data_IF_489008705899
#
_entry.id   IF_489008705899
#
_cell.length_a   1.000
_cell.length_b   1.000
_cell.length_c   1.000
_cell.angle_alpha   90.00
_cell.angle_beta   90.00
_cell.angle_gamma   90.00
#
_symmetry.space_group_name_H-M   'P 1'
#
loop_
_entity.id
_entity.type
_entity.pdbx_description
1 polymer ?
#
# COMPACT_ATOMS: atom_id res chain seq x y z
N UNK A 1 -9.27 -9.52 10.66
CA UNK A 1 -10.68 -9.45 9.86
C UNK A 1 -11.09 -10.61 10.10
N UNK A 2 -13.13 -11.01 9.65
CA UNK A 2 -13.44 -12.04 9.67
C UNK A 2 -12.30 -12.76 8.06
N UNK A 3 -12.89 -14.24 8.30
CA UNK A 3 -11.78 -15.15 7.12
C UNK A 3 -12.44 -14.80 5.64
N UNK A 4 -13.55 -13.87 5.39
CA UNK A 4 -13.29 -13.35 3.78
C UNK A 4 -13.59 -11.81 3.69
N UNK A 5 -12.63 -10.98 4.24
CA UNK A 5 -12.50 -9.74 4.21
C UNK A 5 -13.67 -9.04 5.37
N UNK A 6 -13.50 -7.71 4.98
CA UNK A 6 -14.41 -6.52 5.31
C UNK A 6 -14.29 -5.68 5.26
N UNK A 7 -15.33 -4.38 6.00
CA UNK A 7 -15.07 -3.13 6.09
C UNK A 7 -13.90 -2.55 6.66
N UNK A 8 -13.34 -2.09 6.89
CA UNK A 8 -12.38 -0.93 7.92
C UNK A 8 -13.01 0.34 7.43
N UNK A 9 -13.30 0.44 8.31
CA UNK A 9 -14.13 2.90 8.34
C UNK A 9 -12.85 3.33 9.41
N UNK A 10 -12.28 4.22 8.61
CA UNK A 10 -11.39 5.22 9.09
C UNK A 10 -11.83 6.43 9.19
N UNK A 11 -12.39 7.04 10.44
CA UNK A 11 -12.58 7.72 10.54
C UNK A 11 -12.20 9.56 10.46
N UNK A 12 -13.09 10.38 10.61
CA UNK A 12 -12.32 11.87 10.11
C UNK A 12 -11.00 12.39 11.32
N UNK A 13 -10.14 12.62 10.78
CA UNK A 13 -8.58 12.83 11.41
C UNK A 13 -7.54 12.48 11.04
N UNK A 14 -5.82 13.22 10.96
CA UNK A 14 -4.82 12.37 10.55
C UNK A 14 -4.11 11.54 11.35
N UNK A 15 -3.77 10.90 10.73
CA UNK A 15 -3.44 9.47 11.25
C UNK A 15 -1.70 9.43 10.86
N UNK A 16 -0.62 9.37 11.54
CA UNK A 16 0.88 9.05 11.34
C UNK A 16 0.88 7.72 11.28
N UNK A 17 1.11 7.42 10.12
CA UNK A 17 1.58 5.82 9.73
C UNK A 17 3.34 5.38 10.20
N UNK A 18 4.22 4.69 11.06
CA UNK A 18 4.95 4.37 11.07
C UNK A 18 5.34 3.48 10.51
N UNK A 19 4.30 2.33 10.11
CA UNK A 19 4.82 1.27 9.57
C UNK A 19 3.82 1.19 8.52
N UNK A 20 4.00 0.52 7.17
CA UNK A 20 3.35 0.44 5.84
C UNK A 20 2.06 -0.27 6.35
N UNK A 21 0.91 0.19 5.54
CA UNK A 21 -0.64 -0.49 6.25
C UNK A 21 -0.37 -2.08 5.02
N UNK A 22 -0.61 -2.99 4.83
CA UNK A 22 -1.01 -4.01 4.21
C UNK A 22 -1.76 -4.67 4.15
N UNK A 23 -3.03 -4.62 2.83
CA UNK A 23 -3.92 -5.89 2.67
C UNK A 23 -3.69 -6.87 1.89
N UNK A 24 -3.65 -7.83 2.84
CA UNK A 24 -3.34 -9.48 2.84
C UNK A 24 -4.74 -10.55 2.46
N UNK A 25 -6.00 -10.10 2.50
CA UNK A 25 -6.81 -10.51 2.20
C UNK A 25 -8.13 -10.17 1.45
N UNK A 26 -8.51 -10.81 0.73
CA UNK A 26 -9.81 -11.03 -0.33
C UNK A 26 -10.94 -10.24 0.55
N UNK A 27 -11.89 -9.06 -0.85
CA UNK A 27 -12.98 -8.70 -0.50
C UNK A 27 -13.09 -7.81 1.05
N UNK A 28 -11.62 -6.81 0.69
CA UNK A 28 -11.45 -6.10 2.06
C UNK A 28 -11.55 -4.31 1.20
N UNK A 29 -12.28 -3.99 1.91
CA UNK A 29 -12.80 -2.55 1.53
C UNK A 29 -12.42 -1.47 2.66
N UNK A 30 -11.46 -0.80 1.97
CA UNK A 30 -10.80 0.21 3.27
C UNK A 30 -11.81 1.89 2.75
N UNK A 31 -12.32 2.63 3.84
CA UNK A 31 -13.16 3.74 3.58
C UNK A 31 -12.57 4.48 4.61
N UNK A 32 -12.41 5.62 4.56
CA UNK A 32 -12.57 7.34 5.35
C UNK A 32 -13.61 8.17 4.84
N UNK A 33 -13.59 8.90 6.23
CA UNK A 33 -14.56 9.50 6.37
C UNK A 33 -15.00 10.79 5.14
N UNK A 34 -13.83 10.84 4.28
CA UNK A 34 -13.63 11.51 3.04
C UNK A 34 -12.52 12.14 2.67
N UNK A 35 -12.43 12.53 1.38
CA UNK A 35 -10.61 13.42 0.87
C UNK A 35 -10.92 14.62 1.53
N UNK A 36 -9.49 14.87 2.69
CA UNK A 36 -9.29 15.82 3.10
C UNK A 36 -9.81 15.75 4.64
N UNK A 37 -10.99 14.95 5.04
CA UNK A 37 -11.05 14.33 6.08
C UNK A 37 -10.47 13.23 7.05
N UNK A 38 -10.27 12.43 6.15
CA UNK A 38 -9.58 11.10 6.56
C UNK A 38 -8.01 10.79 6.03
N UNK A 39 -7.01 11.51 6.47
CA UNK A 39 -5.55 11.51 6.23
C UNK A 39 -4.89 10.28 6.54
N UNK A 40 -4.21 9.04 6.01
CA UNK A 40 -3.07 9.17 6.10
C UNK A 40 -1.60 9.31 5.93
N UNK A 41 -1.34 9.57 6.98
CA UNK A 41 0.29 9.86 6.55
C UNK A 41 1.29 9.48 7.08
N UNK A 42 2.67 9.40 6.28
CA UNK A 42 3.42 8.35 6.24
C UNK A 42 4.68 9.16 7.48
N UNK A 43 4.89 8.53 8.47
CA UNK A 43 5.94 8.93 9.46
C UNK A 43 7.37 9.51 8.52
N UNK A 44 7.82 10.41 8.88
CA UNK A 44 9.41 11.05 8.36
C UNK A 44 10.31 10.05 8.18
N UNK A 45 11.13 10.13 7.46
CA UNK A 45 12.02 9.31 7.11
C UNK A 45 11.89 8.01 6.79
N UNK A 46 10.92 7.77 6.53
CA UNK A 46 9.85 6.23 6.50
C UNK A 46 10.45 5.72 5.20
N UNK A 47 11.18 4.89 5.35
CA UNK A 47 11.51 3.95 3.63
C UNK A 47 10.67 2.79 3.33
N UNK A 48 9.36 3.24 3.91
CA UNK A 48 8.41 2.11 3.42
C UNK A 48 6.95 2.63 2.53
N UNK A 49 5.94 1.87 2.02
CA UNK A 49 5.47 2.75 0.99
C UNK A 49 4.20 2.74 2.06
N UNK A 50 3.25 3.49 2.25
CA UNK A 50 2.15 3.99 2.69
C UNK A 50 1.42 2.88 2.77
N UNK A 51 0.69 2.44 1.86
CA UNK A 51 0.17 0.97 1.44
C UNK A 51 0.24 -0.34 0.62
N UNK A 52 0.35 -1.36 1.07
CA UNK A 52 0.59 -2.29 -0.34
C UNK A 52 -0.81 -3.11 -0.05
N UNK A 53 -0.99 -3.74 -1.36
CA UNK A 53 -2.03 -4.16 -2.04
C UNK A 53 -1.63 -5.53 -2.18
N UNK A 54 -1.96 -6.66 -1.53
CA UNK A 54 -1.63 -8.21 -2.11
C UNK A 54 -0.04 -8.48 -1.61
N UNK A 55 0.39 -9.57 -2.10
CA UNK A 55 2.00 -9.97 -2.08
C UNK A 55 2.73 -9.33 -2.10
N UNK A 56 4.01 -9.06 -1.85
CA UNK A 56 5.09 -8.73 -2.45
C UNK A 56 6.35 -9.51 -2.95
N UNK A 57 6.22 -11.07 -1.99
CA UNK A 57 6.79 -11.91 -1.98
C UNK A 57 6.71 -12.55 -3.79
N UNK A 58 7.66 -13.07 -4.14
CA UNK A 58 7.71 -13.26 -6.07
C UNK A 58 8.38 -14.40 -5.96
N UNK A 59 8.61 -15.43 -6.78
CA UNK A 59 8.71 -16.73 -6.86
C UNK A 59 9.06 -16.79 -8.50
N UNK A 60 9.98 -17.86 -8.61
CA UNK A 60 10.10 -18.13 -10.20
C UNK A 60 8.94 -19.45 -10.35
N UNK A 61 8.03 -18.88 -11.71
CA UNK A 61 6.94 -20.12 -12.09
C UNK A 61 7.92 -21.42 -13.09
N UNK A 62 7.29 -22.58 -13.29
CA UNK A 62 7.48 -23.53 -14.51
C UNK A 62 8.39 -23.04 -15.56
N UNK A 63 8.20 -21.95 -16.03
CA UNK A 63 8.94 -21.20 -17.35
C UNK A 63 9.89 -20.09 -16.75
N UNK A 64 10.65 -19.78 -15.72
CA UNK A 64 11.41 -18.90 -15.45
C UNK A 64 10.47 -17.69 -14.94
N UNK A 65 9.46 -17.40 -15.21
CA UNK A 65 9.20 -15.40 -14.99
C UNK A 65 9.02 -15.28 -13.80
N UNK A 66 9.09 -14.17 -13.27
CA UNK A 66 8.57 -13.59 -11.57
C UNK A 66 7.39 -13.67 -11.57
N UNK A 67 6.58 -14.30 -10.59
CA UNK A 67 5.29 -14.21 -10.36
C UNK A 67 4.80 -14.05 -8.68
N UNK A 68 3.88 -13.10 -8.28
CA UNK A 68 3.69 -13.22 -7.45
C UNK A 68 2.84 -14.79 -6.63
N UNK A 69 3.86 -15.27 -5.37
CA UNK A 69 3.27 -16.23 -5.00
C UNK A 69 1.41 -16.71 -4.89
N UNK A 70 1.03 -15.59 -4.29
CA UNK A 70 -0.32 -15.81 -3.78
C UNK A 70 -1.10 -13.76 -4.50
N UNK A 71 -2.34 -14.12 -4.83
CA UNK A 71 -2.85 -13.24 -4.64
C UNK A 71 -4.43 -12.60 -4.24
N UNK A 72 -4.19 -11.44 -3.79
CA UNK A 72 -5.66 -10.98 -3.46
C UNK A 72 -6.82 -10.73 -4.80
N UNK A 73 -7.88 -11.04 -3.92
CA UNK A 73 -8.88 -9.83 -5.47
C UNK A 73 -9.76 -9.26 -4.28
N UNK A 74 -10.87 -8.15 -5.45
CA UNK A 74 -11.87 -7.57 -4.98
C UNK A 74 -11.29 -6.87 -3.79
N UNK A 75 -10.28 -5.67 -3.74
CA UNK A 75 -9.81 -4.26 -2.77
C UNK A 75 -10.48 -3.04 -3.66
N UNK A 76 -11.11 -2.35 -2.46
CA UNK A 76 -11.55 -0.95 -2.85
C UNK A 76 -10.55 -0.48 -1.68
N UNK A 77 -10.02 0.59 -2.34
CA UNK A 77 -9.57 1.75 -1.28
C UNK A 77 -10.33 3.30 -1.32
N UNK A 78 -11.06 3.91 -0.50
CA UNK A 78 -11.69 5.17 -1.14
C UNK A 78 -12.02 5.81 -0.14
N UNK A 79 -12.57 7.05 -0.24
CA UNK A 79 -12.73 8.50 0.22
C UNK A 79 -11.57 9.00 1.37
N UNK A 80 -10.24 8.73 1.25
CA UNK A 80 -9.38 9.08 2.22
C UNK A 80 -8.59 9.91 1.05
N UNK A 81 -7.14 10.77 2.01
CA UNK A 81 -6.08 11.17 1.27
C UNK A 81 -4.69 10.44 2.19
N UNK A 82 -4.26 9.83 1.07
CA UNK A 82 -2.95 9.36 1.23
C UNK A 82 -2.16 10.25 1.30
N UNK A 83 -1.10 10.87 2.10
CA UNK A 83 -0.20 11.14 2.22
C UNK A 83 1.53 10.78 2.51
N UNK A 84 2.23 11.20 1.45
CA UNK A 84 3.69 10.48 1.58
C UNK A 84 4.26 11.16 2.40
N UNK A 85 4.23 12.49 3.35
CA UNK A 85 5.14 13.24 3.45
C UNK A 85 6.33 13.79 3.08
N UNK A 86 6.19 13.75 1.95
CA UNK A 86 7.70 14.35 1.08
C UNK A 86 7.79 14.86 1.45
N UNK A 87 8.07 16.10 2.31
CA UNK A 87 8.92 17.17 3.03
C UNK A 87 9.65 16.87 3.89
N UNK A 88 9.36 15.93 4.22
CA UNK A 88 10.26 15.06 5.74
C UNK A 88 10.45 13.53 5.10
N UNK A 89 10.21 13.86 3.82
CA UNK A 89 11.27 12.20 3.67
C UNK A 89 12.67 12.35 3.09
N UNK A 90 13.48 10.88 3.27
CA UNK A 90 14.65 11.38 2.81
C UNK A 90 14.73 10.92 1.28
N UNK A 91 15.47 11.70 -0.01
CA UNK A 91 15.09 11.35 -1.24
C UNK A 91 16.14 10.44 -1.82
N UNK A 92 17.14 10.45 -0.54
CA UNK A 92 18.53 9.06 -0.93
C UNK A 92 18.27 7.74 -0.44
N UNK A 93 16.76 7.58 0.10
CA UNK A 93 16.19 6.26 0.82
C UNK A 93 15.04 5.61 0.43
N UNK A 94 14.42 6.46 -0.83
CA UNK A 94 13.42 6.14 -1.76
C UNK A 94 13.22 4.43 -1.47
N UNK A 95 14.56 3.21 -1.63
CA UNK A 95 13.90 1.76 -2.14
C UNK A 95 15.13 1.46 -0.56
N UNK A 96 14.70 2.25 0.51
CA UNK A 96 15.08 1.88 2.05
C UNK A 96 16.57 1.53 2.26
N UNK A 97 16.93 0.33 2.70
CA UNK A 97 18.28 -0.09 2.79
C UNK A 97 18.97 -1.21 1.53
N UNK A 98 18.18 -1.03 0.04
CA UNK A 98 18.09 -1.63 -0.88
C UNK A 98 18.86 -0.73 -2.06
N UNK A 99 19.16 -1.07 -3.08
CA UNK A 99 19.70 -0.32 -4.01
C UNK A 99 18.41 -0.42 -5.39
N UNK A 100 18.10 0.96 -5.76
CA UNK A 100 16.89 1.57 -6.85
C UNK A 100 17.13 1.19 -8.11
N UNK A 101 18.47 0.39 -8.50
CA UNK A 101 18.87 0.07 -10.01
C UNK A 101 18.80 -1.09 -10.23
N UNK A 102 18.31 -2.01 -9.56
CA UNK A 102 18.73 -3.69 -9.85
C UNK A 102 17.86 -4.67 -9.44
N UNK A 103 16.73 -4.32 -8.61
CA UNK A 103 15.96 -4.95 -7.59
C UNK A 103 14.75 -4.72 -7.82
N UNK A 104 14.59 -5.91 -8.73
CA UNK A 104 12.96 -5.95 -9.23
C UNK A 104 12.06 -6.53 -8.10
N UNK A 105 12.50 -6.46 -6.95
CA UNK A 105 11.84 -7.34 -5.66
C UNK A 105 11.38 -5.78 -4.72
N UNK A 106 12.34 -5.18 -4.99
CA UNK A 106 12.21 -4.02 -3.62
C UNK A 106 10.88 -3.10 -4.05
N UNK A 107 10.13 -2.84 -3.12
CA UNK A 107 9.15 -1.95 -3.17
C UNK A 107 9.33 -0.13 -2.68
N UNK A 108 9.55 0.65 -3.11
CA UNK A 108 9.76 2.10 -2.94
C UNK A 108 8.89 2.53 -1.94
N UNK A 109 9.45 3.70 -1.52
CA UNK A 109 8.93 4.52 -0.57
C UNK A 109 8.10 5.35 -1.55
N UNK A 110 6.39 5.21 -1.62
CA UNK A 110 5.39 5.35 -2.53
C UNK A 110 3.91 5.35 -1.62
N UNK A 111 2.92 6.13 -2.60
CA UNK A 111 1.68 6.01 -1.63
C UNK A 111 1.01 4.68 -1.54
N UNK A 112 0.89 4.09 -2.72
CA UNK A 112 0.44 2.55 -2.80
C UNK A 112 1.22 1.77 -3.75
N UNK A 113 1.62 0.48 -3.30
CA UNK A 113 1.90 -0.60 -3.96
C UNK A 113 0.92 -1.74 -3.73
N UNK A 114 0.79 -1.81 -5.57
CA UNK A 114 -0.20 -2.88 -5.67
C UNK A 114 0.56 -3.80 -6.30
N UNK A 115 0.20 -5.24 -6.04
CA UNK A 115 1.31 -6.21 -6.24
C UNK A 115 1.13 -7.49 -5.90
N UNK A 116 0.54 -8.66 -6.80
CA UNK A 116 -0.30 -9.91 -6.47
C UNK A 116 -1.61 -9.31 -5.89
N UNK A 117 -2.35 -8.86 -6.73
CA UNK A 117 -3.73 -7.95 -6.41
C UNK A 117 -4.44 -8.20 -8.00
N UNK A 118 -5.52 -8.75 -7.73
CA UNK A 118 -7.00 -8.27 -9.13
C UNK A 118 -7.94 -7.74 -8.29
N UNK A 119 -8.82 -6.89 -9.56
CA UNK A 119 -9.73 -6.35 -8.88
C UNK A 119 -9.82 -5.08 -7.89
N UNK A 120 -8.77 -4.43 -8.41
CA UNK A 120 -8.23 -3.43 -7.06
C UNK A 120 -9.25 -2.34 -7.73
N UNK A 121 -9.91 -1.41 -6.75
CA UNK A 121 -10.79 0.04 -7.03
C UNK A 121 -9.83 1.09 -5.93
N UNK A 122 -9.63 2.12 -6.59
CA UNK A 122 -9.23 3.76 -6.38
C UNK A 122 -10.12 4.32 -6.12
N UNK A 123 -10.95 4.54 -5.25
CA UNK A 123 -12.18 5.77 -5.77
C UNK A 123 -11.88 6.66 -4.76
N UNK A 124 -12.43 8.21 -5.02
CA UNK A 124 -12.06 8.93 -4.49
C UNK A 124 -11.28 9.47 -3.74
N UNK A 125 -9.89 9.40 -3.89
CA UNK A 125 -8.51 8.92 -2.98
C UNK A 125 -7.61 9.70 -3.54
N UNK A 126 -6.61 10.93 -2.59
CA UNK A 126 -6.24 12.21 -2.94
C UNK A 126 -4.71 10.89 -2.65
N UNK A 127 -3.52 11.48 -3.52
CA UNK A 127 -2.16 11.30 -3.06
C UNK A 127 -1.13 12.73 -3.19
#
# INVERSE_FOLDING_TARGET
MPSGGGVITIPAGAFICRSKIIIKTDNVIVRGAGEGLATLRLAGLSPSPMLEIGNDKVVLDENGNWVTSTRVTNIEVSDLTIDGNLANQDPKKECGNGSCSCDVSNIRNNAITIRGASFVKLNRTHF
#
